data_IF_307710775306
#
_entry.id   IF_307710775306
#
_cell.length_a   1.000
_cell.length_b   1.000
_cell.length_c   1.000
_cell.angle_alpha   90.00
_cell.angle_beta   90.00
_cell.angle_gamma   90.00
#
_symmetry.space_group_name_H-M   'P 1'
#
loop_
_entity.id
_entity.type
_entity.pdbx_description
1 polymer ?
#
# COMPACT_ATOMS: atom_id res chain seq x y z
N UNK A 1 -3.67 -19.85 -6.03
CA UNK A 1 -2.50 -19.24 -5.99
C UNK A 1 -2.18 -17.97 -6.06
N UNK A 2 -2.16 -16.67 -5.55
CA UNK A 2 -2.35 -15.38 -6.56
C UNK A 2 -1.04 -15.22 -6.29
N UNK A 3 -0.59 -14.23 -7.24
CA UNK A 3 1.10 -13.74 -7.46
C UNK A 3 1.35 -12.60 -6.95
N UNK A 4 2.53 -12.30 -6.91
CA UNK A 4 3.18 -11.27 -5.30
C UNK A 4 3.63 -9.98 -6.71
N UNK A 5 3.23 -8.82 -6.10
CA UNK A 5 3.19 -7.65 -6.67
C UNK A 5 4.11 -6.85 -5.58
N UNK A 6 5.11 -5.79 -5.86
CA UNK A 6 5.14 -4.58 -5.08
C UNK A 6 4.55 -3.31 -5.75
N UNK A 7 3.86 -2.90 -4.78
CA UNK A 7 3.18 -1.46 -4.49
C UNK A 7 4.16 -0.46 -4.64
N UNK A 8 4.30 0.69 -5.09
CA UNK A 8 5.00 1.81 -4.25
C UNK A 8 3.84 3.05 -4.24
N UNK A 9 3.24 3.66 -3.31
CA UNK A 9 2.71 4.72 -3.32
C UNK A 9 3.67 5.96 -2.88
N UNK A 10 2.86 7.16 -3.24
CA UNK A 10 3.98 7.98 -2.84
C UNK A 10 3.14 9.37 -2.13
N UNK A 11 3.40 9.87 -1.18
CA UNK A 11 2.81 11.37 -1.22
C UNK A 11 2.24 12.22 -1.72
N UNK A 12 1.19 12.63 -1.49
CA UNK A 12 0.52 13.18 -3.22
C UNK A 12 0.55 14.78 -2.67
N UNK A 13 -0.28 15.39 -3.60
CA UNK A 13 -0.25 16.97 -3.36
C UNK A 13 -0.82 17.16 -2.20
N UNK A 14 -1.92 17.01 -1.88
CA UNK A 14 -2.59 16.88 -0.51
C UNK A 14 -1.76 16.49 0.81
N UNK A 15 -1.04 16.35 1.07
CA UNK A 15 -0.02 15.68 1.85
C UNK A 15 0.25 16.71 2.60
N UNK A 16 0.51 16.82 3.97
CA UNK A 16 1.07 18.24 4.56
C UNK A 16 1.83 17.52 5.48
N UNK A 17 3.19 17.83 5.04
CA UNK A 17 4.64 17.42 5.17
C UNK A 17 4.88 17.90 6.73
N UNK A 18 4.13 19.02 7.54
CA UNK A 18 3.83 18.95 9.00
C UNK A 18 2.99 18.59 9.91
N UNK A 19 2.25 17.41 9.34
CA UNK A 19 1.81 16.25 10.25
C UNK A 19 2.39 15.05 9.93
N UNK A 20 2.48 14.33 11.29
CA UNK A 20 2.35 12.94 11.14
C UNK A 20 0.99 12.53 9.97
N UNK A 21 1.51 11.32 9.88
CA UNK A 21 0.07 10.38 9.84
C UNK A 21 -0.93 10.17 10.43
N UNK A 22 -0.94 10.13 11.42
CA UNK A 22 -2.05 10.27 12.29
C UNK A 22 -3.31 11.20 12.50
N UNK A 23 -2.48 12.35 12.13
CA UNK A 23 -2.39 14.20 12.42
C UNK A 23 -3.35 14.21 10.96
N UNK A 24 -3.44 13.40 10.06
CA UNK A 24 -4.17 13.79 8.43
C UNK A 24 -5.76 13.66 8.81
N UNK A 25 -6.33 14.57 8.33
CA UNK A 25 -7.64 13.90 8.21
C UNK A 25 -7.72 12.59 7.86
N UNK A 26 -9.22 12.07 7.98
CA UNK A 26 -9.19 10.33 7.63
C UNK A 26 -8.37 9.51 8.02
N UNK A 27 -7.43 9.44 8.48
CA UNK A 27 -6.78 8.56 9.31
C UNK A 27 -6.78 7.21 9.69
N UNK A 28 -8.17 7.13 10.35
CA UNK A 28 -8.76 5.76 11.00
C UNK A 28 -9.50 5.62 9.71
N UNK A 29 -10.26 6.23 8.59
CA UNK A 29 -10.54 5.39 7.78
C UNK A 29 -9.67 4.51 7.35
N UNK A 30 -8.70 5.51 6.39
CA UNK A 30 -7.23 4.61 6.54
C UNK A 30 -6.87 3.46 6.48
N UNK A 31 -6.58 3.79 7.53
CA UNK A 31 -5.62 2.44 9.03
C UNK A 31 -6.95 1.56 8.88
N UNK A 32 -8.27 1.81 8.89
CA UNK A 32 -9.09 0.77 8.83
C UNK A 32 -8.81 -0.12 7.11
N UNK A 33 -9.12 0.66 6.64
CA UNK A 33 -9.21 0.03 5.18
C UNK A 33 -7.80 -1.00 4.77
N UNK A 34 -6.56 -0.05 5.00
CA UNK A 34 -5.70 -1.33 5.00
C UNK A 34 -5.68 -2.06 6.01
N UNK A 35 -5.95 -2.31 7.26
CA UNK A 35 -5.99 -3.40 8.16
C UNK A 35 -6.64 -4.49 7.87
N UNK A 36 -8.30 -3.98 7.27
CA UNK A 36 -8.88 -4.79 6.37
C UNK A 36 -8.26 -5.81 5.22
N UNK A 37 -7.37 -5.16 4.34
CA UNK A 37 -7.07 -5.86 3.71
C UNK A 37 -6.00 -6.49 4.05
N UNK A 38 -5.16 -6.60 5.21
CA UNK A 38 -4.03 -7.50 5.98
C UNK A 38 -4.79 -8.36 6.35
N UNK A 39 -5.68 -8.29 6.92
CA UNK A 39 -6.84 -9.49 7.29
C UNK A 39 -7.49 -10.61 6.37
N UNK A 40 -7.56 -9.51 5.62
CA UNK A 40 -7.89 -10.87 4.00
C UNK A 40 -6.68 -11.56 3.39
N UNK A 41 -5.38 -11.07 3.83
CA UNK A 41 -4.39 -11.71 3.26
C UNK A 41 -3.75 -10.86 1.79
N UNK A 42 -4.68 -9.81 1.48
CA UNK A 42 -4.32 -9.09 0.15
C UNK A 42 -2.99 -8.66 0.40
N UNK A 43 -3.08 -7.37 1.48
CA UNK A 43 -1.75 -7.00 1.71
C UNK A 43 -1.01 -7.98 2.48
N UNK A 44 0.20 -8.33 2.17
CA UNK A 44 1.08 -9.01 3.13
C UNK A 44 1.80 -8.42 3.84
N UNK A 45 2.23 -7.18 3.60
CA UNK A 45 3.69 -6.46 4.16
C UNK A 45 3.10 -4.63 3.72
N UNK A 46 3.36 -3.91 4.54
CA UNK A 46 3.58 -2.61 3.92
C UNK A 46 3.45 -1.80 5.16
N UNK A 47 4.47 -0.49 3.93
CA UNK A 47 4.60 0.62 5.19
C UNK A 47 5.69 1.56 5.18
N UNK A 48 5.72 3.03 5.34
CA UNK A 48 7.11 3.67 4.82
C UNK A 48 8.09 3.37 4.52
N UNK A 49 9.12 3.92 3.59
CA UNK A 49 9.95 4.00 3.27
C UNK A 49 10.62 5.10 4.52
N UNK A 50 11.34 5.05 5.25
CA UNK A 50 11.95 5.96 6.31
C UNK A 50 12.58 6.72 5.49
N UNK A 51 12.43 8.39 5.31
CA UNK A 51 13.25 9.51 5.51
C UNK A 51 13.05 9.63 3.37
N UNK A 52 11.64 8.94 3.08
CA UNK A 52 11.63 9.03 1.79
C UNK A 52 10.14 9.37 1.82
N UNK A 53 9.21 10.39 0.69
CA UNK A 53 7.62 10.15 0.23
C UNK A 53 7.00 8.77 0.02
N UNK A 54 8.05 8.03 -0.45
CA UNK A 54 7.32 5.95 -0.74
C UNK A 54 6.81 5.86 0.27
N UNK A 55 5.59 4.59 0.34
CA UNK A 55 4.69 3.61 0.74
C UNK A 55 5.40 2.34 -0.14
N UNK A 56 5.94 1.14 0.52
CA UNK A 56 5.78 -0.07 0.05
C UNK A 56 4.94 -1.01 0.39
N UNK A 57 4.08 -1.64 -0.46
CA UNK A 57 3.26 -2.56 0.14
C UNK A 57 3.47 -3.75 -0.80
N UNK A 58 3.20 -5.02 -0.30
CA UNK A 58 3.33 -5.97 -0.74
C UNK A 58 1.94 -7.05 -1.16
N UNK A 59 1.63 -7.13 -2.16
CA UNK A 59 0.59 -7.51 -2.28
C UNK A 59 0.08 -8.98 -2.81
N UNK A 60 -0.87 -9.46 -2.16
CA UNK A 60 -0.72 -10.49 -3.09
C UNK A 60 -2.02 -10.75 -4.10
N UNK A 61 -2.60 -11.01 -5.37
CA UNK A 61 -3.72 -11.19 -6.52
C UNK A 61 -3.44 -11.76 -7.75
N UNK A 62 -4.46 -11.58 -8.29
CA UNK A 62 -4.09 -12.03 -9.86
C UNK A 62 -3.62 -11.03 -10.91
N UNK A 63 -3.67 -9.85 -10.72
CA UNK A 63 -4.04 -8.78 -11.65
C UNK A 63 -3.39 -7.61 -11.44
N UNK A 64 -2.35 -6.84 -12.15
CA UNK A 64 -2.23 -5.55 -11.72
C UNK A 64 -3.52 -4.74 -11.55
N UNK A 65 -4.45 -4.96 -12.64
CA UNK A 65 -5.97 -4.28 -12.93
C UNK A 65 -6.59 -4.48 -11.14
N UNK A 66 -6.41 -5.73 -10.69
CA UNK A 66 -7.05 -5.51 -9.38
C UNK A 66 -6.36 -4.55 -8.20
N UNK A 67 -5.01 -4.97 -8.60
CA UNK A 67 -4.13 -4.27 -7.36
C UNK A 67 -4.64 -3.07 -7.02
N UNK A 68 -4.28 -2.55 -8.18
CA UNK A 68 -4.31 -0.98 -8.61
C UNK A 68 -5.89 -0.73 -8.52
N UNK A 69 -7.32 -1.42 -8.69
CA UNK A 69 -8.26 -1.40 -8.17
C UNK A 69 -8.76 -0.86 -7.31
N UNK A 70 -8.48 -2.14 -5.97
CA UNK A 70 -8.84 -2.31 -4.80
C UNK A 70 -7.88 -1.51 -3.73
N UNK A 71 -6.98 -0.82 -4.24
CA UNK A 71 -5.95 -0.17 -3.61
C UNK A 71 -6.40 1.20 -3.58
N UNK A 72 -7.31 1.75 -5.09
CA UNK A 72 -7.98 3.52 -5.21
C UNK A 72 -9.00 3.42 -4.43
N UNK A 73 -9.55 2.89 -3.65
CA UNK A 73 -10.62 2.48 -2.85
C UNK A 73 -10.20 2.85 -1.34
N UNK A 74 -8.96 3.30 -1.12
CA UNK A 74 -8.52 4.32 -0.12
C UNK A 74 -8.65 5.38 -0.31
N UNK A 75 -9.57 6.05 1.60
CA UNK A 75 -9.65 7.56 1.08
C UNK A 75 -8.26 8.55 0.64
N UNK A 76 -7.40 7.84 1.44
CA UNK A 76 -6.27 9.07 1.08
C UNK A 76 -5.93 8.67 -0.58
N UNK A 77 -5.88 7.66 -0.83
CA UNK A 77 -5.85 7.79 -2.57
C UNK A 77 -6.96 8.39 -3.17
N UNK A 78 -8.26 8.13 -2.82
CA UNK A 78 -9.36 9.39 -3.38
C UNK A 78 -9.08 10.45 -3.46
N UNK A 79 -8.78 10.90 -1.78
CA UNK A 79 -8.32 12.53 -1.88
C UNK A 79 -6.81 13.02 -2.12
N UNK A 80 -6.39 12.15 -2.73
CA UNK A 80 -5.10 12.67 -3.10
C UNK A 80 -3.83 13.05 -2.52
N UNK A 81 -4.13 12.48 -1.06
CA UNK A 81 -2.96 12.36 0.04
C UNK A 81 -1.98 11.41 -0.20
N UNK A 82 -2.36 10.38 -1.14
CA UNK A 82 -1.36 9.21 -1.96
C UNK A 82 -1.50 8.87 -2.92
N UNK A 83 -0.69 8.51 -3.76
CA UNK A 83 -0.27 8.26 -4.96
C UNK A 83 -0.07 7.63 -5.66
N UNK A 84 -0.67 6.31 -6.20
CA UNK A 84 -0.33 5.25 -6.70
C UNK A 84 1.19 5.59 -8.09
N UNK A 85 1.98 5.16 -7.52
CA UNK A 85 3.17 5.14 -8.23
C UNK A 85 3.68 3.68 -9.19
N UNK A 86 3.55 3.36 -8.74
CA UNK A 86 4.22 1.82 -9.91
C UNK A 86 3.52 1.17 -9.23
N UNK A 87 3.01 -0.08 -10.07
CA UNK A 87 2.47 -1.47 -9.67
C UNK A 87 3.55 -2.38 -10.49
N UNK A 88 4.35 -3.47 -9.99
CA UNK A 88 5.05 -4.49 -10.61
C UNK A 88 5.16 -5.40 -10.27
N UNK A 89 4.89 -6.80 -11.13
CA UNK A 89 5.11 -8.62 -10.65
C UNK A 89 6.09 -8.12 -9.69
N UNK A 90 6.10 -9.18 -9.05
CA UNK A 90 7.12 -9.36 -7.81
C UNK A 90 7.92 -10.55 -7.87
N UNK A 91 8.81 -10.81 -8.11
CA UNK A 91 9.75 -12.32 -7.96
C UNK A 91 10.41 -12.55 -6.78
N UNK A 92 9.61 -12.72 -5.63
CA UNK A 92 10.84 -13.04 -4.41
C UNK A 92 11.53 -14.06 -4.09
N UNK A 93 12.55 -13.95 -5.06
CA UNK A 93 13.68 -15.02 -4.77
C UNK A 93 14.33 -15.48 -3.98
N UNK A 94 14.95 -14.21 -3.01
CA UNK A 94 14.97 -14.52 -1.48
C UNK A 94 14.63 -14.37 -0.91
N UNK A 95 14.74 -15.33 0.39
CA UNK A 95 13.64 -14.89 1.71
C UNK A 95 14.35 -16.08 3.08
N UNK A 96 14.25 -15.01 3.86
CA UNK A 96 14.97 -15.96 5.22
C UNK A 96 13.60 -16.23 5.91
N UNK A 97 12.37 -15.91 5.31
CA UNK A 97 11.00 -16.63 6.22
C UNK A 97 11.08 -17.94 5.43
N UNK A 98 9.92 -18.99 6.56
CA UNK A 98 9.96 -20.22 5.91
C UNK A 98 8.94 -20.01 4.70
N UNK A 99 8.85 -20.66 3.79
CA UNK A 99 8.20 -20.79 2.30
C UNK A 99 7.45 -21.69 2.63
N UNK A 100 7.50 -23.02 3.10
CA UNK A 100 7.05 -24.37 3.35
C UNK A 100 5.36 -23.67 3.49
#
# INVERSE_FOLDING_TARGET
MGKLFAVVNERGLHWDRAKSMEEHADWRAHADFMNGLVAEGFVLLGGPLVGTDDVLLIVRGDSEDEMRGRLAEDVWVVKGLLRQRQIAPWWGRLSAFDAT
#
